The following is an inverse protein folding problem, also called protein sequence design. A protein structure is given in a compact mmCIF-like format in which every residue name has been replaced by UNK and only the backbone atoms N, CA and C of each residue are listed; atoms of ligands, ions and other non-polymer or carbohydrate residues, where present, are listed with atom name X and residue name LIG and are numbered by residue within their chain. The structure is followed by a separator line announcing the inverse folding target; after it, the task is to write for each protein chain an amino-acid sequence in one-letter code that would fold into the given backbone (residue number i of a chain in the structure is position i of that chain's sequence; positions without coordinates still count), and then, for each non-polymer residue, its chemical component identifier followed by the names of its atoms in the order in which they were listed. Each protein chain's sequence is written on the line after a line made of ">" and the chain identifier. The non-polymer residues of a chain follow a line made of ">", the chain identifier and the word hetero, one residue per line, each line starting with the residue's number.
data_IF_360815128664
#
_entry.id   IF_360815128664
#
_cell.length_a   1.000
_cell.length_b   1.000
_cell.length_c   1.000
_cell.angle_alpha   90.00
_cell.angle_beta   90.00
_cell.angle_gamma   90.00
#
_symmetry.space_group_name_H-M   'P 1'
#
loop_
_entity.id
_entity.type
_entity.pdbx_description
1 polymer ?
#
# COMPACT_ATOMS: atom_id res chain seq x y z
N UNK A 1 -7.77 8.69 21.11
CA UNK A 1 -8.70 9.67 21.49
C UNK A 1 -9.81 9.61 20.37
N UNK A 2 -10.79 10.01 20.30
CA UNK A 2 -12.07 9.88 19.43
C UNK A 2 -12.80 11.28 19.71
N UNK A 3 -12.86 12.26 18.90
CA UNK A 3 -12.98 13.42 18.95
C UNK A 3 -14.24 13.18 17.69
N UNK A 4 -15.39 14.06 18.18
CA UNK A 4 -16.92 14.19 17.58
C UNK A 4 -16.80 15.31 16.86
N UNK A 5 -16.70 15.40 15.66
CA UNK A 5 -16.92 16.85 14.54
C UNK A 5 -18.15 16.53 13.71
N UNK A 6 -18.89 17.47 13.63
CA UNK A 6 -19.99 17.86 12.64
C UNK A 6 -19.92 18.10 11.34
N UNK A 7 -20.40 17.03 10.47
CA UNK A 7 -20.20 16.95 9.31
C UNK A 7 -21.71 17.42 8.47
N UNK A 8 -21.72 17.88 7.34
CA UNK A 8 -22.19 18.84 5.96
C UNK A 8 -22.29 17.52 5.50
N UNK A 9 -23.40 16.77 5.01
CA UNK A 9 -23.70 15.60 4.17
C UNK A 9 -24.77 15.68 3.72
N UNK A 10 -24.78 15.44 1.98
CA UNK A 10 -26.16 15.61 1.36
C UNK A 10 -26.86 14.32 1.71
N UNK A 11 -27.74 14.60 1.47
CA UNK A 11 -28.95 13.62 2.23
C UNK A 11 -29.67 12.52 1.12
N UNK A 12 -28.99 12.71 0.00
CA UNK A 12 -28.79 11.45 -0.95
C UNK A 12 -28.08 10.50 -0.69
N UNK A 13 -26.50 10.85 -0.42
CA UNK A 13 -25.83 10.23 -0.11
C UNK A 13 -25.89 9.83 1.69
N UNK A 14 -26.08 10.36 2.70
CA UNK A 14 -26.47 10.00 3.56
C UNK A 14 -27.31 8.73 3.69
N UNK A 15 -28.77 8.47 2.99
CA UNK A 15 -29.85 7.72 2.55
C UNK A 15 -28.92 6.38 1.90
N UNK A 16 -27.79 6.50 0.89
CA UNK A 16 -27.21 5.17 0.26
C UNK A 16 -26.31 4.83 1.63
N UNK A 17 -25.63 5.48 2.29
CA UNK A 17 -25.04 4.83 3.55
C UNK A 17 -25.69 4.13 4.24
N UNK A 18 -26.54 4.52 4.59
CA UNK A 18 -28.32 3.97 5.22
C UNK A 18 -28.22 2.37 4.65
N UNK A 19 -28.58 2.44 3.28
CA UNK A 19 -28.72 1.43 2.73
C UNK A 19 -27.54 0.36 2.80
N UNK A 20 -26.29 0.65 2.89
CA UNK A 20 -25.00 -0.17 3.25
C UNK A 20 -24.44 -0.57 4.39
N UNK A 21 -24.71 0.36 4.88
CA UNK A 21 -24.21 0.21 6.67
C UNK A 21 -24.93 0.03 7.46
N UNK A 22 -26.11 0.38 7.09
CA UNK A 22 -27.26 0.57 8.37
C UNK A 22 -27.03 1.61 8.91
N UNK A 23 -28.42 2.27 9.62
CA UNK A 23 -28.39 3.31 10.20
C UNK A 23 -27.85 3.47 11.78
N UNK A 24 -26.87 2.62 12.21
CA UNK A 24 -26.09 2.39 13.69
C UNK A 24 -24.81 3.01 13.23
N UNK A 25 -23.94 2.52 12.19
CA UNK A 25 -23.28 2.06 11.60
C UNK A 25 -22.45 3.07 10.56
N UNK A 26 -23.19 4.20 10.59
CA UNK A 26 -22.84 5.71 10.02
C UNK A 26 -21.08 6.01 10.22
N UNK A 27 -21.45 6.38 11.27
CA UNK A 27 -19.71 6.67 11.99
C UNK A 27 -18.89 5.62 11.72
N UNK A 28 -18.93 4.36 12.04
CA UNK A 28 -18.00 3.17 11.16
C UNK A 28 -17.45 3.06 10.13
N UNK A 29 -18.45 3.16 9.06
CA UNK A 29 -18.61 3.27 7.58
C UNK A 29 -17.96 4.44 6.99
N UNK A 30 -18.12 5.92 7.56
CA UNK A 30 -17.72 6.70 7.19
C UNK A 30 -15.64 6.86 7.31
N UNK A 31 -15.78 6.04 8.46
CA UNK A 31 -13.98 6.54 9.07
C UNK A 31 -13.42 5.13 8.12
N UNK A 32 -14.07 3.97 7.91
CA UNK A 32 -13.29 3.12 7.22
C UNK A 32 -13.26 3.97 5.61
N UNK A 33 -13.90 4.11 5.49
CA UNK A 33 -13.69 4.56 4.00
C UNK A 33 -12.93 6.01 3.70
N UNK A 34 -13.07 6.82 4.86
CA UNK A 34 -11.98 7.66 4.87
C UNK A 34 -10.48 6.98 5.27
N UNK A 35 -10.18 5.82 5.94
CA UNK A 35 -9.29 5.77 5.84
C UNK A 35 -8.72 4.82 4.66
N UNK A 36 -9.29 4.25 4.01
CA UNK A 36 -8.99 3.49 2.90
C UNK A 36 -8.85 5.11 1.63
N UNK A 37 -9.27 6.35 1.33
CA UNK A 37 -9.16 6.75 0.95
C UNK A 37 -7.94 7.77 1.13
N UNK A 38 -7.74 8.19 2.10
CA UNK A 38 -6.17 8.57 2.47
C UNK A 38 -5.53 7.47 2.47
N UNK A 39 -5.14 6.37 2.65
CA UNK A 39 -4.42 5.38 2.13
C UNK A 39 -4.12 5.56 1.13
N UNK A 40 -5.27 5.59 -0.21
CA UNK A 40 -5.06 5.44 -1.44
C UNK A 40 -4.35 7.29 -1.80
N UNK A 41 -4.51 8.02 -1.41
CA UNK A 41 -3.96 9.23 -1.88
C UNK A 41 -2.93 9.36 -1.13
N UNK A 42 -1.85 8.53 -0.02
CA UNK A 42 -0.90 8.25 0.23
C UNK A 42 -0.21 7.94 -0.74
N UNK A 43 -0.75 6.64 -1.05
CA UNK A 43 0.29 5.98 -2.32
C UNK A 43 0.26 6.49 -3.15
N UNK A 44 -0.45 7.41 -3.79
CA UNK A 44 -0.75 8.03 -5.14
C UNK A 44 0.51 8.93 -5.36
N UNK A 45 1.04 9.61 -4.44
CA UNK A 45 1.77 10.77 -3.84
C UNK A 45 3.11 10.23 -3.30
N UNK A 46 3.17 9.04 -3.13
CA UNK A 46 4.01 8.24 -2.76
C UNK A 46 4.71 7.54 -4.16
N UNK A 47 4.03 7.06 -4.92
CA UNK A 47 4.10 6.83 -6.35
C UNK A 47 4.30 7.56 -7.87
N UNK A 48 4.29 8.94 -7.40
CA UNK A 48 5.08 10.46 -8.04
C UNK A 48 5.87 11.00 -7.82
N UNK A 49 6.08 10.76 -6.40
CA UNK A 49 7.77 10.98 -5.67
C UNK A 49 8.35 10.24 -6.01
N UNK A 50 8.31 8.74 -6.44
CA UNK A 50 9.09 7.98 -6.54
C UNK A 50 9.23 7.44 -8.39
N UNK A 51 8.28 7.99 -8.92
CA UNK A 51 8.28 8.07 -10.06
C UNK A 51 9.86 7.90 -10.41
N UNK A 52 9.79 7.16 -11.45
CA UNK A 52 11.71 7.11 -12.08
C UNK A 52 12.78 6.43 -11.12
N UNK A 53 12.56 6.35 -9.73
CA UNK A 53 13.62 6.10 -9.10
C UNK A 53 13.88 4.36 -9.43
N UNK A 54 13.20 3.66 -10.11
CA UNK A 54 13.44 2.34 -11.32
C UNK A 54 13.59 2.92 -12.43
N UNK A 55 14.81 2.62 -13.67
CA UNK A 55 15.28 3.16 -14.41
C UNK A 55 16.42 1.73 -15.27
N UNK A 56 16.79 1.74 -16.29
CA UNK A 56 17.25 0.60 -17.03
C UNK A 56 18.70 1.15 -16.48
N UNK A 57 19.07 2.83 -16.45
CA UNK A 57 20.01 3.21 -16.02
C UNK A 57 20.89 2.67 -15.00
N UNK A 58 19.46 3.32 -13.81
CA UNK A 58 19.76 2.78 -12.30
C UNK A 58 19.71 1.17 -11.95
N UNK A 59 19.34 0.25 -12.22
CA UNK A 59 19.05 -1.09 -12.22
C UNK A 59 19.23 -1.97 -13.71
N UNK A 60 20.74 -1.66 -13.73
CA UNK A 60 20.90 -2.63 -15.20
C UNK A 60 21.18 -3.95 -14.94
N UNK A 61 20.96 -4.75 -13.77
CA UNK A 61 21.05 -5.60 -13.52
C UNK A 61 19.37 -6.58 -13.36
N UNK A 62 18.62 -5.51 -13.73
CA UNK A 62 17.11 -5.67 -13.87
C UNK A 62 16.87 -5.30 -15.23
N UNK A 63 17.32 -5.16 -16.35
CA UNK A 63 17.20 -4.53 -17.51
C UNK A 63 16.39 -5.67 -18.69
N UNK A 64 17.37 -6.84 -18.60
CA UNK A 64 16.94 -7.93 -19.46
C UNK A 64 16.77 -9.20 -18.51
N UNK A 65 15.81 -9.85 -19.14
CA UNK A 65 15.53 -11.04 -18.43
C UNK A 65 15.85 -11.86 -18.02
N UNK A 66 16.99 -12.06 -18.61
CA UNK A 66 18.72 -12.90 -18.06
C UNK A 66 19.20 -12.15 -17.01
N UNK A 67 19.43 -10.74 -17.17
CA UNK A 67 19.04 -10.26 -15.77
C UNK A 67 18.95 -10.02 -14.88
N UNK A 68 17.64 -10.17 -14.96
CA UNK A 68 16.72 -10.65 -13.48
C UNK A 68 16.74 -11.89 -13.26
N UNK A 69 17.14 -13.02 -14.38
CA UNK A 69 17.08 -14.00 -13.40
C UNK A 69 18.51 -14.44 -12.47
N UNK A 70 19.48 -13.76 -13.21
CA UNK A 70 20.63 -13.94 -12.58
C UNK A 70 20.71 -13.39 -11.30
N UNK A 71 21.01 -11.96 -11.16
CA UNK A 71 20.01 -11.35 -10.13
C UNK A 71 19.30 -11.78 -9.25
N UNK A 72 17.92 -12.31 -9.47
CA UNK A 72 16.87 -13.62 -8.35
C UNK A 72 17.81 -14.79 -8.07
N UNK A 73 19.00 -15.64 -8.65
CA UNK A 73 19.49 -16.37 -8.61
C UNK A 73 20.65 -16.14 -7.18
N UNK A 74 21.05 -15.24 -7.57
CA UNK A 74 22.62 -14.46 -6.82
C UNK A 74 22.16 -13.78 -5.29
N UNK A 75 20.97 -13.41 -5.59
CA UNK A 75 20.05 -12.75 -3.87
C UNK A 75 19.69 -14.16 -3.26
N UNK A 76 19.13 -15.23 -3.49
CA UNK A 76 18.49 -16.48 -3.04
C UNK A 76 19.67 -17.23 -2.53
N UNK A 77 21.15 -17.11 -3.09
CA UNK A 77 22.11 -18.36 -3.01
C UNK A 77 22.78 -16.89 -1.66
N UNK A 78 22.81 -15.89 -1.98
CA UNK A 78 23.47 -14.76 -0.64
C UNK A 78 22.41 -15.55 0.45
N UNK A 79 21.03 -14.86 0.52
CA UNK A 79 19.92 -15.52 1.28
C UNK A 79 20.16 -16.85 2.47
N UNK A 80 20.30 -17.97 1.55
CA UNK A 80 20.62 -19.59 2.02
C UNK A 80 22.22 -19.33 2.88
N UNK A 81 23.15 -18.64 2.13
CA UNK A 81 24.22 -18.25 3.15
C UNK A 81 24.09 -18.09 4.46
N UNK A 82 23.56 -16.80 4.63
CA UNK A 82 23.17 -16.01 5.39
C UNK A 82 22.43 -17.23 6.46
N UNK A 83 21.00 -17.45 6.11
CA UNK A 83 19.76 -18.49 7.04
C UNK A 83 20.77 -19.75 7.57
N UNK A 84 21.84 -20.06 6.97
CA UNK A 84 22.73 -21.02 7.73
C UNK A 84 23.68 -20.54 8.70
N UNK A 85 23.97 -19.38 8.69
CA UNK A 85 24.72 -19.08 9.80
C UNK A 85 24.30 -18.79 10.62
N UNK A 86 23.04 -18.11 10.77
CA UNK A 86 22.27 -17.59 11.60
C UNK A 86 21.50 -18.91 12.36
N UNK A 87 21.52 -20.21 11.81
CA UNK A 87 20.74 -21.44 12.08
C UNK A 87 22.16 -22.46 12.85
N UNK A 88 23.31 -21.89 13.00
CA UNK A 88 24.81 -22.47 13.73
C UNK A 88 24.98 -21.48 14.57
N UNK A 89 24.03 -20.44 15.05
CA UNK A 89 24.43 -19.74 16.19
C UNK A 89 23.39 -20.20 17.32
#
# INVERSE_FOLDING_TARGET
>A
MKVKTHLAIPEDILAEVDKVAGKRRRSLFIVEAAREKLERERFLKVLEATGGAWSDKKHPELKAAKDVETYVREKRQQYRKRQKRTAHE
#
